data_IF_388954900211
#
_entry.id   IF_388954900211
#
_cell.length_a   1.000
_cell.length_b   1.000
_cell.length_c   1.000
_cell.angle_alpha   90.00
_cell.angle_beta   90.00
_cell.angle_gamma   90.00
#
_symmetry.space_group_name_H-M   'P 1'
#
loop_
_entity.id
_entity.type
_entity.pdbx_description
1 polymer ?
#
# COMPACT_ATOMS: atom_id res chain seq x y z
N UNK A 1 -10.80 -6.15 -10.08
CA UNK A 1 -10.46 -4.76 -10.17
C UNK A 1 -9.73 -3.95 -10.32
N UNK A 2 -8.18 -4.20 -9.56
CA UNK A 2 -6.67 -4.21 -9.52
C UNK A 2 -6.63 -3.80 -11.51
N UNK A 3 -6.77 -5.09 -12.31
CA UNK A 3 -6.59 -4.89 -13.84
C UNK A 3 -6.98 -3.98 -14.72
N UNK A 4 -8.46 -3.75 -14.71
CA UNK A 4 -9.17 -2.62 -14.69
C UNK A 4 -8.79 -1.17 -14.93
N UNK A 5 -8.76 -0.86 -13.33
CA UNK A 5 -8.13 -0.07 -13.14
C UNK A 5 -6.59 0.61 -13.61
N UNK A 6 -5.29 -0.57 -13.77
CA UNK A 6 -4.41 0.13 -14.39
C UNK A 6 -4.18 -0.13 -15.73
N UNK A 7 -5.35 -0.16 -16.62
CA UNK A 7 -5.54 -0.27 -17.76
C UNK A 7 -6.05 1.21 -18.08
N UNK A 8 -6.83 1.70 -17.47
CA UNK A 8 -7.69 2.48 -17.22
C UNK A 8 -6.79 3.95 -16.84
N UNK A 9 -5.79 3.45 -16.12
CA UNK A 9 -4.86 4.72 -15.85
C UNK A 9 -3.81 4.53 -16.96
N UNK A 10 -3.39 3.70 -17.74
CA UNK A 10 -2.56 3.71 -18.75
C UNK A 10 -3.19 5.00 -20.15
N UNK A 11 -5.03 4.98 -20.13
CA UNK A 11 -5.51 5.78 -21.01
C UNK A 11 -5.17 7.28 -20.37
N UNK A 12 -5.43 6.76 -18.69
CA UNK A 12 -5.33 8.48 -18.36
C UNK A 12 -4.12 9.36 -18.36
N UNK A 13 -2.48 8.74 -18.79
CA UNK A 13 -1.60 9.03 -19.04
C UNK A 13 -0.43 8.44 -18.06
N UNK A 14 -0.74 7.54 -17.30
CA UNK A 14 0.28 7.13 -16.30
C UNK A 14 0.59 6.12 -16.96
N UNK A 15 1.75 6.18 -16.84
CA UNK A 15 3.03 4.79 -17.02
C UNK A 15 3.31 3.95 -15.99
N UNK A 16 3.97 3.09 -15.86
CA UNK A 16 3.93 2.14 -14.61
C UNK A 16 5.13 2.39 -14.00
N UNK A 17 4.98 2.26 -12.52
CA UNK A 17 5.92 2.84 -11.51
C UNK A 17 7.18 2.74 -11.70
N UNK A 18 7.47 1.56 -12.04
CA UNK A 18 9.24 1.53 -12.37
C UNK A 18 9.65 1.63 -13.97
N UNK A 19 9.24 2.56 -14.45
CA UNK A 19 9.81 3.27 -16.02
C UNK A 19 10.38 4.96 -15.42
N UNK A 20 9.81 4.92 -13.81
CA UNK A 20 10.41 6.74 -13.43
C UNK A 20 11.70 6.61 -13.79
N UNK A 21 11.80 8.13 -14.22
CA UNK A 21 13.21 8.73 -14.16
C UNK A 21 14.28 8.45 -12.91
N UNK A 22 13.15 8.48 -11.65
CA UNK A 22 13.76 8.05 -10.33
C UNK A 22 13.75 7.06 -9.64
N UNK A 23 13.18 5.97 -10.62
CA UNK A 23 13.52 4.45 -10.27
C UNK A 23 14.18 3.92 -9.45
N UNK A 24 15.47 4.30 -10.19
CA UNK A 24 16.73 3.93 -9.29
C UNK A 24 17.43 3.87 -7.97
N UNK A 25 16.41 4.93 -7.19
CA UNK A 25 16.65 5.15 -6.05
C UNK A 25 15.94 4.50 -4.92
N UNK A 26 14.84 3.52 -5.57
CA UNK A 26 13.73 2.72 -4.91
C UNK A 26 14.03 1.47 -5.23
N UNK A 27 14.04 0.68 -6.55
CA UNK A 27 14.36 0.13 -7.13
C UNK A 27 15.78 -0.40 -7.68
N UNK A 28 16.30 -1.73 -7.65
CA UNK A 28 17.33 -2.04 -8.37
C UNK A 28 16.58 -3.14 -9.83
N UNK A 29 17.35 -3.08 -11.22
CA UNK A 29 16.81 -3.81 -12.28
C UNK A 29 18.08 -4.67 -12.83
N UNK A 30 17.86 -5.99 -12.62
CA UNK A 30 18.28 -7.31 -13.44
C UNK A 30 17.69 -7.48 -14.75
N UNK A 31 18.31 -7.47 -15.61
CA UNK A 31 18.12 -7.69 -16.87
C UNK A 31 18.71 -9.01 -17.25
N UNK A 32 19.21 -9.62 -16.31
CA UNK A 32 19.98 -11.00 -16.84
C UNK A 32 19.49 -12.30 -17.56
N UNK A 33 18.31 -12.15 -16.93
CA UNK A 33 17.11 -12.95 -16.82
C UNK A 33 15.87 -13.00 -17.76
N UNK A 34 16.05 -11.77 -18.31
CA UNK A 34 14.72 -10.98 -19.18
C UNK A 34 15.74 -10.96 -20.89
N UNK A 35 14.72 -12.18 -21.26
CA UNK A 35 14.80 -11.89 -22.97
C UNK A 35 15.34 -10.96 -23.49
N UNK A 36 16.66 -10.56 -24.60
CA UNK A 36 16.74 -9.42 -25.37
C UNK A 36 15.63 -8.36 -25.89
N UNK A 37 14.44 -9.07 -26.55
CA UNK A 37 13.64 -8.66 -27.26
C UNK A 37 12.63 -7.83 -26.57
N UNK A 38 12.98 -8.23 -25.05
CA UNK A 38 11.77 -7.59 -23.72
C UNK A 38 12.78 -6.61 -22.99
N UNK A 39 14.19 -6.20 -22.78
CA UNK A 39 14.80 -5.46 -22.12
C UNK A 39 14.03 -3.93 -21.83
N UNK A 40 14.06 -3.31 -23.36
CA UNK A 40 13.59 -2.32 -23.32
C UNK A 40 12.26 -1.91 -23.15
N UNK A 41 11.49 -2.97 -22.30
CA UNK A 41 10.60 -2.67 -21.89
C UNK A 41 10.52 -1.61 -20.29
N UNK A 42 11.93 -1.91 -19.87
CA UNK A 42 12.09 -1.79 -18.57
C UNK A 42 12.96 -0.29 -18.40
N UNK A 43 12.96 0.22 -19.79
CA UNK A 43 13.50 1.94 -20.23
C UNK A 43 13.06 2.35 -19.25
N UNK A 44 13.88 3.40 -18.39
CA UNK A 44 13.23 4.83 -17.94
C UNK A 44 13.03 5.71 -18.64
N UNK A 45 11.46 6.77 -18.54
CA UNK A 45 11.71 7.60 -19.34
C UNK A 45 12.42 8.66 -18.87
N UNK A 46 12.93 9.77 -20.21
CA UNK A 46 13.69 10.78 -19.37
C UNK A 46 12.97 11.81 -18.75
N UNK A 47 13.43 12.73 -17.76
CA UNK A 47 12.86 13.39 -17.07
C UNK A 47 12.27 14.39 -17.78
N UNK A 48 12.97 14.51 -18.88
CA UNK A 48 12.17 15.63 -19.81
C UNK A 48 10.60 14.90 -20.20
N UNK A 49 10.42 13.87 -19.92
CA UNK A 49 8.87 13.08 -20.85
C UNK A 49 8.39 12.60 -19.51
N UNK A 50 8.53 13.29 -18.32
CA UNK A 50 7.53 12.29 -16.82
C UNK A 50 7.97 13.23 -16.35
N UNK A 51 6.59 13.48 -15.37
CA UNK A 51 6.52 14.12 -14.29
C UNK A 51 5.46 13.30 -13.06
N UNK A 52 6.44 13.37 -12.14
CA UNK A 52 5.95 12.25 -11.21
C UNK A 52 5.82 13.10 -9.99
N UNK A 53 4.10 13.49 -9.65
CA UNK A 53 3.03 14.33 -8.66
C UNK A 53 3.48 13.75 -7.44
N UNK A 54 3.68 12.35 -7.04
CA UNK A 54 3.45 11.43 -5.85
C UNK A 54 5.52 10.99 -5.57
N UNK A 55 5.52 11.09 -4.10
CA UNK A 55 6.31 9.62 -3.67
C UNK A 55 6.59 8.49 -4.69
N UNK A 56 7.16 7.73 -4.79
CA UNK A 56 7.46 6.33 -5.57
C UNK A 56 6.62 5.59 -4.46
N UNK A 57 5.74 4.82 -5.34
CA UNK A 57 4.85 3.76 -4.57
C UNK A 57 5.02 2.62 -5.09
N UNK A 58 5.61 1.81 -4.18
CA UNK A 58 5.93 -0.03 -4.29
C UNK A 58 4.54 -0.75 -4.92
N UNK A 59 3.65 -0.44 -3.99
CA UNK A 59 2.20 -0.99 -3.70
C UNK A 59 1.00 -0.26 -4.69
N UNK A 60 1.38 0.48 -5.76
CA UNK A 60 1.11 1.26 -6.78
C UNK A 60 0.54 -0.13 -7.64
N UNK A 61 -1.03 0.00 -8.27
CA UNK A 61 -1.41 -0.83 -9.09
C UNK A 61 -0.88 -0.86 -10.29
N UNK A 62 -0.29 0.81 -10.56
CA UNK A 62 1.16 0.51 -11.91
C UNK A 62 2.45 0.16 -11.81
N UNK A 63 2.87 -0.65 -10.75
CA UNK A 63 3.70 -1.16 -10.61
C UNK A 63 3.79 -2.97 -10.99
N UNK A 64 4.76 -3.37 -11.68
CA UNK A 64 4.57 -4.96 -11.84
C UNK A 64 5.72 -5.56 -10.70
N UNK A 65 4.91 -7.02 -10.51
CA UNK A 65 5.96 -7.64 -9.64
C UNK A 65 7.51 -7.58 -9.55
N UNK A 66 8.11 -8.72 -8.83
CA UNK A 66 9.52 -9.05 -8.68
C UNK A 66 10.03 -9.63 -10.11
N UNK A 67 9.00 -10.48 -10.67
CA UNK A 67 9.20 -12.02 -11.70
C UNK A 67 8.99 -11.08 -12.99
N UNK A 68 8.74 -10.35 -13.43
CA UNK A 68 7.84 -9.16 -14.78
C UNK A 68 9.15 -9.70 -15.57
N UNK A 69 8.54 -10.18 -16.60
CA UNK A 69 9.44 -10.67 -18.22
C UNK A 69 10.68 -11.49 -17.98
N UNK A 70 10.95 -12.01 -16.30
CA UNK A 70 12.14 -12.62 -15.93
C UNK A 70 11.78 -14.50 -16.35
N UNK A 71 12.42 -15.01 -16.90
CA UNK A 71 12.24 -16.28 -17.05
C UNK A 71 12.47 -17.19 -15.78
N UNK A 72 13.35 -16.34 -14.81
CA UNK A 72 14.22 -16.83 -13.42
C UNK A 72 14.61 -15.64 -12.36
N UNK A 73 14.28 -15.70 -11.22
CA UNK A 73 15.33 -14.60 -10.36
C UNK A 73 14.24 -13.79 -10.41
N UNK A 74 14.41 -12.37 -10.47
CA UNK A 74 13.69 -11.09 -10.29
C UNK A 74 14.38 -10.62 -11.05
N UNK A 75 13.62 -9.69 -11.73
CA UNK A 75 13.94 -8.37 -12.71
C UNK A 75 14.33 -7.26 -12.15
N UNK A 76 12.92 -6.83 -10.77
CA UNK A 76 12.74 -5.70 -10.00
C UNK A 76 12.57 -6.40 -8.97
N UNK A 77 14.08 -5.51 -8.27
CA UNK A 77 13.97 -5.38 -6.34
C UNK A 77 14.23 -4.69 -5.58
N UNK A 78 13.38 -4.35 -4.72
CA UNK A 78 12.92 -3.04 -3.77
C UNK A 78 14.48 -3.04 -2.77
N UNK A 79 15.07 -1.93 -3.07
CA UNK A 79 16.36 -1.79 -2.32
C UNK A 79 15.96 -1.87 -0.82
N UNK A 80 14.51 -1.37 -0.09
CA UNK A 80 14.10 -1.68 0.99
C UNK A 80 13.70 -3.17 0.84
N UNK A 81 14.51 -4.32 1.36
CA UNK A 81 13.66 -5.65 1.67
C UNK A 81 11.88 -5.81 2.07
N UNK A 82 11.18 -4.86 3.22
CA UNK A 82 10.47 -4.53 3.10
C UNK A 82 9.29 -4.52 2.39
N UNK A 83 9.80 -3.46 1.27
CA UNK A 83 9.12 -3.60 -0.19
C UNK A 83 9.18 -5.12 -0.83
N UNK A 84 9.55 -5.94 -0.55
CA UNK A 84 10.00 -6.76 -1.48
C UNK A 84 8.42 -8.07 -2.14
N UNK A 85 7.50 -7.60 -1.02
CA UNK A 85 6.15 -8.63 -1.22
C UNK A 85 4.93 -7.22 -1.84
N UNK A 86 5.87 -5.69 -1.19
CA UNK A 86 4.80 -4.70 -2.05
C UNK A 86 4.30 -4.99 -3.33
N UNK A 87 5.20 -4.68 -4.44
CA UNK A 87 5.56 -4.93 -5.36
C UNK A 87 4.29 -5.92 -6.03
N UNK A 88 3.37 -5.63 -7.37
CA UNK A 88 2.64 -5.70 -8.16
C UNK A 88 1.05 -5.82 -7.34
N UNK A 89 1.12 -5.51 -6.63
CA UNK A 89 0.09 -5.02 -5.91
C UNK A 89 -1.53 -4.71 -6.98
N UNK A 90 -2.49 -5.47 -6.62
CA UNK A 90 -3.93 -5.31 -7.20
C UNK A 90 -5.07 -3.91 -7.01
N UNK A 91 -4.30 -3.40 -5.93
CA UNK A 91 -5.28 -2.37 -5.23
C UNK A 91 -4.79 -1.49 -5.46
N UNK A 92 -5.33 -0.23 -5.82
CA UNK A 92 -5.59 1.18 -5.97
C UNK A 92 -4.92 1.84 -4.80
N UNK A 93 -4.35 2.08 -4.96
CA UNK A 93 -2.98 3.09 -3.42
C UNK A 93 -3.76 4.29 -3.63
N UNK A 94 -3.73 4.93 -2.37
CA UNK A 94 -3.84 6.58 -2.32
C UNK A 94 -3.08 7.35 -3.07
N UNK A 95 -2.03 6.96 -3.56
CA UNK A 95 -1.08 7.66 -4.30
C UNK A 95 -1.70 7.82 -6.22
N UNK A 96 -2.19 6.23 -6.45
CA UNK A 96 -2.26 6.21 -7.34
C UNK A 96 -3.78 7.31 -8.02
N UNK A 97 -4.52 7.28 -7.08
CA UNK A 97 -5.45 8.06 -6.86
C UNK A 97 -4.94 9.50 -6.91
N UNK A 98 -4.15 10.09 -6.46
CA UNK A 98 -3.75 11.34 -5.98
C UNK A 98 -2.55 12.36 -7.45
N UNK A 99 -2.10 11.00 -8.00
CA UNK A 99 -1.42 10.76 -9.04
C UNK A 99 -2.38 11.96 -10.30
N UNK A 100 -3.63 10.88 -10.66
CA UNK A 100 -4.56 11.50 -11.53
C UNK A 100 -4.75 12.79 -11.02
N UNK A 101 -5.18 12.96 -9.83
CA UNK A 101 -5.92 14.75 -9.33
C UNK A 101 -5.00 15.52 -9.35
N UNK A 102 -3.54 15.16 -9.32
CA UNK A 102 -2.63 16.29 -9.38
C UNK A 102 -2.53 16.57 -11.26
N UNK A 103 -2.30 15.62 -11.87
CA UNK A 103 -2.18 15.59 -13.46
C UNK A 103 -3.22 16.33 -13.72
N UNK A 104 -4.49 15.64 -13.76
CA UNK A 104 -5.74 16.73 -14.35
C UNK A 104 -6.39 17.84 -13.55
N UNK A 105 -5.15 18.72 -12.72
CA UNK A 105 -5.35 19.62 -11.61
C UNK A 105 -7.12 19.68 -11.11
N UNK A 106 -7.15 18.65 -10.72
CA UNK A 106 -8.69 18.10 -9.93
C UNK A 106 -8.57 19.36 -8.58
N UNK A 107 -6.82 18.86 -7.73
CA UNK A 107 -6.49 19.63 -6.49
C UNK A 107 -7.16 21.26 -6.42
N UNK A 108 -7.16 22.05 -7.95
CA UNK A 108 -7.54 23.33 -7.71
C UNK A 108 -8.97 23.66 -7.51
N UNK A 109 -9.86 22.63 -7.31
CA UNK A 109 -11.13 22.58 -7.49
C UNK A 109 -11.80 23.02 -6.24
N UNK A 110 -11.12 22.57 -4.95
CA UNK A 110 -11.52 22.99 -3.74
C UNK A 110 -10.27 23.67 -3.15
N UNK A 111 -9.62 24.65 -3.84
CA UNK A 111 -8.67 25.44 -3.14
C UNK A 111 -8.74 25.99 -2.08
N UNK A 112 -10.27 27.01 -1.79
CA UNK A 112 -10.00 27.65 -1.50
C UNK A 112 -11.19 27.68 -0.26
N UNK A 113 -11.78 26.24 -0.65
CA UNK A 113 -12.68 25.82 0.49
C UNK A 113 -12.87 24.43 0.67
N UNK A 114 -13.57 24.40 1.94
CA UNK A 114 -13.66 22.76 2.34
C UNK A 114 -13.46 22.03 3.35
N UNK A 115 -13.62 21.01 3.73
CA UNK A 115 -13.11 19.93 4.70
C UNK A 115 -11.17 20.49 4.65
N UNK A 116 -11.16 20.50 5.85
CA UNK A 116 -9.67 20.47 6.35
C UNK A 116 -9.36 19.12 7.00
N UNK A 117 -8.26 18.30 5.65
CA UNK A 117 -7.97 16.95 5.85
C UNK A 117 -6.76 16.77 6.66
N UNK A 118 -7.11 15.64 7.53
CA UNK A 118 -6.12 15.56 8.19
C UNK A 118 -5.39 14.34 8.01
N UNK A 119 -4.18 13.47 8.64
CA UNK A 119 -3.81 12.29 8.70
C UNK A 119 -3.14 11.64 6.74
N UNK A 120 -2.80 13.22 6.20
CA UNK A 120 -2.61 12.84 4.95
C UNK A 120 -3.68 12.97 3.62
N UNK A 121 -4.55 12.73 4.30
CA UNK A 121 -6.15 12.96 3.13
C UNK A 121 -5.70 14.20 2.41
N UNK A 122 -6.63 14.05 1.08
CA UNK A 122 -6.44 15.08 -0.08
C UNK A 122 -8.44 15.65 0.00
N UNK A 123 -8.31 17.11 -0.47
CA UNK A 123 -9.79 17.24 -0.46
C UNK A 123 -10.40 16.62 -1.61
N UNK A 124 -11.30 16.05 -1.34
CA UNK A 124 -12.74 15.38 -2.82
C UNK A 124 -12.84 16.54 -3.53
N UNK A 125 -12.09 16.42 -4.74
CA UNK A 125 -12.70 17.15 -6.01
C UNK A 125 -13.87 17.18 -6.10
N UNK A 126 -14.86 15.97 -6.18
CA UNK A 126 -16.13 15.64 -6.26
C UNK A 126 -17.20 16.42 -5.04
N UNK A 127 -16.27 16.30 -3.93
CA UNK A 127 -17.49 17.35 -2.87
C UNK A 127 -16.19 17.66 -2.00
N UNK A 128 -16.22 19.24 -2.01
CA UNK A 128 -15.35 19.90 -1.07
C UNK A 128 -15.52 19.60 0.41
N UNK A 129 -16.29 19.15 0.87
CA UNK A 129 -16.57 18.90 2.55
C UNK A 129 -16.38 18.08 2.82
N UNK A 130 -15.61 16.67 1.90
CA UNK A 130 -15.19 15.58 1.90
C UNK A 130 -13.89 15.81 2.04
N UNK A 131 -12.89 14.74 2.03
CA UNK A 131 -11.61 14.27 2.23
C UNK A 131 -11.18 12.81 1.46
N UNK A 132 -10.90 12.69 0.69
CA UNK A 132 -10.07 11.23 0.25
C UNK A 132 -8.58 11.05 0.99
N UNK A 133 -9.20 9.45 1.86
CA UNK A 133 -7.95 9.41 3.13
C UNK A 133 -7.45 8.21 2.30
N UNK A 134 -6.12 8.03 3.02
CA UNK A 134 -5.16 7.30 2.54
C UNK A 134 -5.89 6.15 3.76
N UNK A 135 -5.51 4.81 3.02
CA UNK A 135 -5.83 3.31 4.03
C UNK A 135 -5.89 3.50 5.48
N UNK A 136 -6.75 2.88 6.41
CA UNK A 136 -7.00 3.16 7.57
C UNK A 136 -7.52 4.61 7.83
N UNK A 137 -7.34 5.35 7.25
CA UNK A 137 -8.47 6.63 7.83
C UNK A 137 -9.43 6.48 6.96
N UNK A 138 -10.38 7.24 7.62
CA UNK A 138 -12.16 7.53 7.37
C UNK A 138 -12.73 8.38 7.81
N UNK A 139 -13.99 8.78 7.83
CA UNK A 139 -14.99 9.89 7.71
C UNK A 139 -14.39 11.38 7.04
N UNK A 140 -15.18 12.17 6.89
CA UNK A 140 -15.49 13.57 6.10
C UNK A 140 -13.76 14.02 6.19
N UNK A 141 -12.92 14.48 7.17
CA UNK A 141 -11.67 14.84 7.65
C UNK A 141 -10.55 13.97 7.72
N UNK A 142 -10.70 12.49 7.27
CA UNK A 142 -9.82 12.09 7.66
C UNK A 142 -9.44 11.36 9.26
N UNK A 143 -10.64 11.76 10.10
CA UNK A 143 -10.27 11.40 11.48
C UNK A 143 -11.01 10.61 12.07
N UNK A 144 -11.54 9.55 11.11
CA UNK A 144 -11.80 8.34 11.94
C UNK A 144 -11.63 6.89 11.40
N UNK A 145 -11.48 5.87 12.30
CA UNK A 145 -11.34 4.86 11.83
C UNK A 145 -12.46 4.33 10.71
N UNK A 146 -11.82 3.99 9.50
CA UNK A 146 -12.88 3.03 9.01
C UNK A 146 -13.55 1.85 9.28
N UNK A 147 -15.12 2.28 9.16
CA UNK A 147 -15.99 1.13 10.22
C UNK A 147 -15.53 -0.32 9.61
N UNK A 148 -16.82 -1.48 10.49
CA UNK A 148 -16.15 -2.46 10.23
C UNK A 148 -15.28 -3.09 10.68
N UNK A 149 -14.45 -4.55 11.08
CA UNK A 149 -13.09 -4.49 12.31
C UNK A 149 -12.23 -4.06 12.15
N UNK A 150 -11.76 -4.32 13.51
CA UNK A 150 -10.35 -3.37 14.48
C UNK A 150 -10.92 -2.66 15.13
N UNK A 151 -10.00 -2.22 15.92
CA UNK A 151 -10.20 -1.07 16.99
C UNK A 151 -8.94 -0.34 17.36
N UNK A 152 -9.24 0.36 18.26
CA UNK A 152 -8.15 1.45 18.72
C UNK A 152 -7.28 0.92 19.85
N UNK A 153 -6.10 0.53 19.68
CA UNK A 153 -5.30 -0.17 21.04
C UNK A 153 -4.08 1.25 21.28
N UNK A 154 -4.08 1.43 22.87
CA UNK A 154 -3.19 2.37 23.40
C UNK A 154 -2.10 1.64 23.35
N UNK A 155 -0.77 2.39 22.95
CA UNK A 155 0.17 1.66 22.94
C UNK A 155 0.78 2.58 24.21
N UNK A 156 1.68 1.47 24.59
CA UNK A 156 2.91 1.79 25.90
C UNK A 156 4.30 1.87 25.74
N UNK A 157 5.17 2.37 26.45
CA UNK A 157 6.69 2.07 26.14
C UNK A 157 7.17 0.81 26.05
N UNK A 158 6.41 -0.16 26.76
CA UNK A 158 6.60 -1.77 26.73
C UNK A 158 5.61 -2.59 25.52
N UNK A 159 6.37 -3.37 24.98
CA UNK A 159 5.85 -4.43 23.84
C UNK A 159 4.50 -4.70 24.44
N UNK A 160 3.32 -4.61 23.72
CA UNK A 160 1.94 -4.95 23.75
C UNK A 160 1.59 -5.81 23.01
N UNK A 161 0.40 -6.51 22.54
CA UNK A 161 0.43 -7.75 21.23
C UNK A 161 -1.24 -7.43 21.01
N UNK A 162 -1.57 -7.70 19.95
CA UNK A 162 -2.82 -8.18 19.47
C UNK A 162 -3.11 -9.34 18.61
N UNK A 163 -3.77 -9.90 18.51
CA UNK A 163 -3.88 -11.22 17.87
C UNK A 163 -5.25 -11.09 17.06
N UNK A 164 -5.76 -11.34 15.84
CA UNK A 164 -7.07 -11.22 15.33
C UNK A 164 -6.96 -12.21 14.38
N UNK A 165 -8.38 -12.81 14.02
CA UNK A 165 -8.55 -13.16 12.57
C UNK A 165 -9.56 -12.52 11.64
N UNK A 166 -9.34 -12.39 10.64
CA UNK A 166 -10.15 -11.73 9.00
C UNK A 166 -10.37 -12.85 7.92
N UNK A 167 -11.37 -12.86 7.32
CA UNK A 167 -11.74 -13.14 6.46
C UNK A 167 -12.97 -14.52 6.52
N UNK A 168 -13.68 -15.15 5.75
CA UNK A 168 -14.64 -16.19 5.86
C UNK A 168 -14.02 -17.54 5.64
N UNK A 169 -13.86 -19.02 6.94
CA UNK A 169 -13.13 -20.24 6.39
C UNK A 169 -14.56 -20.64 5.21
N UNK A 170 -15.96 -20.46 5.47
CA UNK A 170 -17.20 -20.82 4.72
C UNK A 170 -17.01 -20.42 2.97
N UNK A 171 -16.06 -19.86 2.73
CA UNK A 171 -15.94 -19.03 1.71
C UNK A 171 -14.34 -19.59 0.99
N UNK A 172 -14.32 -21.13 0.01
CA UNK A 172 -13.31 -21.24 -0.18
C UNK A 172 -12.89 -20.70 -1.56
N UNK A 173 -13.75 -20.20 -2.17
CA UNK A 173 -12.92 -19.67 -3.45
C UNK A 173 -12.97 -17.92 -3.07
N UNK A 174 -11.79 -17.14 -4.08
CA UNK A 174 -11.32 -15.63 -4.29
C UNK A 174 -12.82 -15.21 -4.16
N UNK A 175 -13.12 -14.20 -3.32
CA UNK A 175 -13.96 -12.88 -3.34
C UNK A 175 -13.40 -11.75 -4.19
N UNK A 176 -14.53 -11.16 -4.43
CA UNK A 176 -14.03 -9.88 -5.36
C UNK A 176 -13.84 -9.00 -4.66
N UNK A 177 -14.21 -8.66 -3.78
CA UNK A 177 -14.35 -7.43 -3.00
C UNK A 177 -12.92 -7.87 -1.69
N UNK A 178 -12.27 -7.06 -1.06
CA UNK A 178 -11.73 -7.39 0.11
C UNK A 178 -12.26 -6.82 1.22
N UNK A 179 -12.15 -8.30 2.65
CA UNK A 179 -12.47 -8.17 3.70
C UNK A 179 -11.20 -7.40 4.07
N UNK A 180 -11.29 -5.72 4.85
CA UNK A 180 -10.67 -5.00 5.43
C UNK A 180 -10.67 -4.72 6.83
N UNK A 181 -9.78 -5.04 7.66
CA UNK A 181 -9.77 -4.97 9.25
C UNK A 181 -8.66 -3.74 8.95
N UNK A 182 -8.97 -2.69 10.23
CA UNK A 182 -8.50 -1.30 10.35
C UNK A 182 -8.38 -1.24 11.86
N UNK A 183 -6.83 -1.19 12.43
CA UNK A 183 -7.06 -1.40 13.83
C UNK A 183 -6.24 -0.06 13.91
N UNK A 184 -6.00 0.66 14.86
CA UNK A 184 -5.28 2.01 15.35
C UNK A 184 -4.28 1.84 16.53
N UNK A 185 -3.11 1.98 16.12
CA UNK A 185 -2.34 2.19 17.20
C UNK A 185 -2.34 3.50 18.04
N UNK A 186 -2.17 4.15 18.82
CA UNK A 186 -2.12 5.33 19.59
C UNK A 186 -1.24 5.35 20.33
N UNK A 187 -0.62 6.26 20.26
CA UNK A 187 0.63 6.96 20.79
C UNK A 187 0.53 8.37 21.43
N UNK A 188 0.61 8.49 22.47
CA UNK A 188 1.06 9.70 22.91
C UNK A 188 1.67 11.08 21.63
N UNK A 189 1.04 12.59 21.68
CA UNK A 189 1.48 13.57 20.98
C UNK A 189 3.30 13.38 20.75
N UNK A 190 3.48 13.50 19.59
CA UNK A 190 5.12 13.81 19.46
C UNK A 190 5.70 12.36 19.55
N UNK A 191 5.38 11.07 19.90
CA UNK A 191 5.34 10.06 20.08
C UNK A 191 5.23 9.08 18.48
N UNK A 192 6.57 8.04 18.31
CA UNK A 192 6.36 7.52 16.71
C UNK A 192 5.94 5.93 17.78
N UNK A 193 5.04 5.16 16.82
CA UNK A 193 4.52 3.97 16.91
C UNK A 193 5.52 2.81 16.31
N UNK A 194 6.23 1.54 17.03
CA UNK A 194 6.78 0.37 16.48
C UNK A 194 5.78 -0.54 16.27
N UNK A 195 6.01 -1.07 15.06
CA UNK A 195 5.11 -2.44 15.02
C UNK A 195 5.80 -4.21 14.55
N UNK A 196 5.55 -4.84 14.80
CA UNK A 196 6.13 -5.82 14.48
C UNK A 196 4.88 -7.14 14.37
N UNK A 197 5.00 -7.48 12.74
CA UNK A 197 4.01 -9.09 13.08
C UNK A 197 4.90 -9.93 12.95
N UNK A 198 4.18 -10.66 14.05
CA UNK A 198 5.23 -11.94 14.88
C UNK A 198 4.67 -13.39 14.71
N UNK A 199 3.57 -13.90 13.70
CA UNK A 199 3.09 -14.38 13.97
C UNK A 199 1.92 -14.83 12.58
N UNK A 200 1.46 -15.59 12.00
CA UNK A 200 0.34 -15.55 10.93
C UNK A 200 0.21 -16.71 10.33
N UNK A 201 -1.40 -17.47 10.12
CA UNK A 201 -1.28 -18.61 9.60
C UNK A 201 -2.68 -18.26 8.60
N UNK A 202 -3.07 -18.98 7.30
CA UNK A 202 -3.83 -19.19 6.35
C UNK A 202 -3.81 -17.93 6.00
N UNK A 203 -2.13 -17.41 5.57
CA UNK A 203 -1.66 -16.40 4.38
C UNK A 203 -1.03 -17.22 3.44
N UNK A 204 -1.23 -17.03 2.21
CA UNK A 204 -0.84 -17.24 0.77
C UNK A 204 0.54 -16.46 0.72
N UNK A 205 2.01 -17.04 1.00
CA UNK A 205 2.71 -16.11 0.58
C UNK A 205 2.78 -16.26 -1.22
N UNK A 206 2.73 -15.31 -1.81
CA UNK A 206 2.66 -15.15 -2.86
C UNK A 206 3.42 -13.38 -3.21
N UNK A 207 3.91 -13.32 -4.35
CA UNK A 207 4.37 -11.67 -5.15
C UNK A 207 2.70 -11.06 -4.99
N UNK A 208 3.33 -10.24 -4.56
CA UNK A 208 2.38 -8.55 -4.41
C UNK A 208 0.98 -9.12 -3.23
N UNK A 209 1.28 -10.01 -2.86
CA UNK A 209 0.87 -10.47 -1.80
C UNK A 209 -1.27 -10.50 -1.93
N UNK A 210 -1.48 -10.74 -2.74
CA UNK A 210 -2.76 -10.57 -3.93
C UNK A 210 -4.02 -11.13 -2.77
N UNK A 211 -3.88 -11.81 -2.09
CA UNK A 211 -5.00 -12.35 -1.64
C UNK A 211 -5.31 -11.89 0.07
N UNK A 212 -4.19 -11.96 0.66
CA UNK A 212 -3.88 -11.58 2.54
C UNK A 212 -2.35 -11.30 2.69
N UNK A 213 -3.19 -10.23 3.36
CA UNK A 213 -1.44 -9.54 3.92
C UNK A 213 -1.80 -8.13 5.26
N UNK A 214 -1.07 -8.10 5.85
CA UNK A 214 -1.30 -6.97 6.54
C UNK A 214 -0.36 -5.64 6.12
N UNK A 215 -0.17 -4.60 6.40
CA UNK A 215 0.41 -3.93 5.16
C UNK A 215 1.63 -3.16 6.18
N UNK A 216 2.83 -3.06 5.55
CA UNK A 216 3.16 -2.99 3.93
C UNK A 216 3.38 -4.56 3.58
N UNK A 217 2.04 -5.06 3.08
CA UNK A 217 2.39 -6.14 2.21
C UNK A 217 3.06 -7.41 2.89
N UNK A 218 3.06 -7.78 4.53
CA UNK A 218 3.73 -8.46 4.82
C UNK A 218 3.02 -9.77 5.06
N UNK A 219 3.23 -10.96 4.16
CA UNK A 219 2.33 -12.28 3.96
C UNK A 219 2.85 -13.51 3.70
N UNK A 220 4.52 -13.38 4.19
CA UNK A 220 5.65 -14.15 3.67
C UNK A 220 5.73 -14.40 5.19
N UNK A 221 6.53 -15.86 5.53
CA UNK A 221 7.31 -16.06 7.13
C UNK A 221 8.87 -15.11 7.16
N UNK A 222 9.48 -14.71 6.10
CA UNK A 222 10.56 -13.89 5.97
C UNK A 222 10.83 -12.66 6.75
N UNK A 223 9.51 -12.02 6.47
CA UNK A 223 9.08 -10.75 6.69
C UNK A 223 8.77 -10.35 8.45
N UNK A 224 8.37 -11.68 9.47
CA UNK A 224 8.23 -11.81 10.70
C UNK A 224 8.93 -11.28 11.48
N UNK A 225 9.90 -10.49 11.49
CA UNK A 225 11.18 -10.32 12.37
C UNK A 225 11.34 -9.36 11.83
N UNK A 226 10.42 -7.73 10.72
CA UNK A 226 10.69 -6.76 10.68
C UNK A 226 10.08 -5.92 11.50
N UNK A 227 10.75 -4.89 12.47
CA UNK A 227 10.34 -3.54 13.21
C UNK A 227 10.13 -2.49 12.10
N UNK A 228 8.84 -2.14 11.91
CA UNK A 228 8.22 -0.73 10.83
C UNK A 228 8.32 0.28 12.35
N UNK A 229 8.71 1.32 11.78
CA UNK A 229 8.56 2.76 12.42
C UNK A 229 7.28 3.35 11.95
N UNK A 230 6.57 3.95 12.96
CA UNK A 230 5.67 5.02 12.02
C UNK A 230 6.50 6.37 12.00
N UNK A 231 5.55 7.11 10.96
CA UNK A 231 6.12 8.87 11.10
C UNK A 231 4.96 9.73 11.80
N UNK A 232 3.90 9.23 12.25
CA UNK A 232 2.65 9.75 13.45
C UNK A 232 2.39 8.97 14.38
N UNK A 233 2.17 9.66 15.56
CA UNK A 233 1.78 8.98 16.41
C UNK A 233 -0.11 8.09 16.45
N UNK A 234 -0.74 8.31 15.53
CA UNK A 234 -2.16 7.40 14.98
C UNK A 234 -1.59 6.75 14.34
N UNK A 235 -1.03 5.74 14.26
CA UNK A 235 -0.89 4.80 12.91
C UNK A 235 -1.80 3.64 13.04
N UNK A 236 -2.58 3.44 11.98
CA UNK A 236 -2.89 2.11 10.97
C UNK A 236 -2.45 1.38 10.73
N UNK A 237 -2.92 0.03 11.35
CA UNK A 237 -2.92 -1.24 11.28
C UNK A 237 -3.51 -1.56 9.86
N UNK A 238 -3.56 -1.52 8.71
CA UNK A 238 -4.56 -2.10 7.89
C UNK A 238 -3.82 -3.61 7.55
N UNK A 239 -5.25 -4.38 7.51
CA UNK A 239 -5.43 -6.33 6.75
C UNK A 239 -5.79 -6.47 6.14
N UNK A 240 -5.65 -6.92 5.21
CA UNK A 240 -7.18 -7.22 4.45
C UNK A 240 -7.07 -8.64 3.90
N UNK A 241 -7.87 -9.42 3.62
CA UNK A 241 -8.15 -11.11 3.37
C UNK A 241 -9.39 -11.37 1.99
N UNK A 242 -9.30 -11.87 0.96
CA UNK A 242 -10.48 -12.05 -0.07
C UNK A 242 -10.22 -13.73 0.00
N UNK A 243 -9.37 -14.52 0.45
CA UNK A 243 -9.50 -16.00 0.30
C UNK A 243 -9.61 -16.60 1.91
N UNK A 244 -10.79 -17.52 2.38
CA UNK A 244 -10.48 -18.22 3.27
C UNK A 244 -10.59 -16.89 4.56
N UNK A 245 -9.85 -17.52 5.50
CA UNK A 245 -10.08 -17.26 6.55
C UNK A 245 -7.95 -16.90 7.04
N UNK A 246 -7.22 -15.68 7.49
CA UNK A 246 -6.56 -15.50 8.29
C UNK A 246 -6.09 -15.25 9.55
N UNK A 247 -5.51 -15.74 10.26
CA UNK A 247 -5.14 -14.91 11.89
C UNK A 247 -3.39 -14.26 11.39
N UNK A 248 -3.43 -13.37 12.39
CA UNK A 248 -2.46 -12.70 12.72
C UNK A 248 -2.31 -12.21 13.81
N UNK A 249 -0.83 -12.20 14.07
CA UNK A 249 -0.33 -11.50 15.80
C UNK A 249 0.66 -10.82 15.14
N UNK A 250 0.28 -9.36 15.96
CA UNK A 250 1.42 -8.43 15.92
C UNK A 250 1.82 -7.60 17.43
N UNK A 251 2.72 -7.09 17.68
CA UNK A 251 3.17 -6.20 18.33
C UNK A 251 3.36 -5.16 18.15
N UNK A 252 3.01 -4.32 19.24
CA UNK A 252 3.38 -2.72 18.84
C UNK A 252 3.49 -2.13 20.29
N UNK A 253 4.42 -1.00 20.29
CA UNK A 253 4.56 -0.07 21.22
C UNK A 253 4.93 1.48 20.91
N UNK A 254 5.21 2.66 21.66
CA UNK A 254 5.78 3.64 21.25
C UNK A 254 6.85 4.23 21.53
N UNK A 255 7.68 5.28 20.97
CA UNK A 255 8.68 5.43 21.28
C UNK A 255 8.76 6.95 21.32
#
# INVERSE_FOLDING_TARGET
MGHVAHELMHVLGIWHMFTRDDRDNYITVDLTNVAAADQSKYNKFPASEIISYTSYEYGSVMHHDTQYLASSGSSLTPISDKYLRTLGSNVISFYDISMINYHYKCNGVCATKGANCINGGTRNPKNCNACICPAGYGGLVCAQRPAGCGETLIAATGWKSKKFSIGNAAVPTLRQAFTVCNHWVQAPAGKRVQVQVTDMTGVDCNNGCWAQAIEPKICCPGQLREILTSTTNLTPIVSYNRLLSSTFTFIYRYI
#
